data_IF_017598722439
#
_entry.id   IF_017598722439
#
_cell.length_a   1.000
_cell.length_b   1.000
_cell.length_c   1.000
_cell.angle_alpha   90.00
_cell.angle_beta   90.00
_cell.angle_gamma   90.00
#
_symmetry.space_group_name_H-M   'P 1'
#
loop_
_entity.id
_entity.type
_entity.pdbx_description
1 polymer ?
#
# COMPACT_ATOMS: atom_id res chain seq x y z
N UNK A 1 -9.35 -2.93 -16.80
CA UNK A 1 -9.85 -2.18 -15.09
C UNK A 1 -11.04 -2.64 -14.65
N UNK A 2 -11.28 -3.89 -14.08
CA UNK A 2 -12.50 -4.61 -13.33
C UNK A 2 -11.67 -4.85 -12.26
N UNK A 3 -11.75 -4.09 -10.89
CA UNK A 3 -12.09 -5.39 -9.73
C UNK A 3 -13.30 -6.28 -10.02
N UNK A 4 -13.12 -7.39 -10.33
CA UNK A 4 -13.54 -8.53 -10.19
C UNK A 4 -13.02 -9.44 -11.37
N UNK A 5 -12.80 -10.57 -10.42
CA UNK A 5 -12.82 -12.11 -10.50
C UNK A 5 -14.68 -11.96 -11.47
N UNK A 6 -14.22 -12.95 -12.38
CA UNK A 6 -15.84 -13.18 -12.76
C UNK A 6 -16.07 -14.20 -11.61
N UNK A 7 -17.14 -14.31 -11.06
CA UNK A 7 -17.71 -14.90 -9.75
C UNK A 7 -18.80 -15.81 -11.19
N UNK A 8 -18.31 -16.94 -11.50
CA UNK A 8 -19.19 -17.88 -12.16
C UNK A 8 -20.34 -18.07 -11.59
N UNK A 9 -21.36 -17.59 -12.08
CA UNK A 9 -22.86 -17.51 -11.37
C UNK A 9 -23.74 -18.09 -10.06
N UNK A 10 -24.23 -17.28 -9.48
CA UNK A 10 -24.89 -17.14 -8.36
C UNK A 10 -25.08 -15.38 -7.51
N UNK A 11 -26.68 -14.79 -7.74
CA UNK A 11 -27.24 -14.41 -7.01
C UNK A 11 -26.18 -13.35 -6.14
N UNK A 12 -26.18 -12.55 -6.31
CA UNK A 12 -25.65 -11.28 -5.77
C UNK A 12 -26.37 -9.90 -5.16
N UNK A 13 -27.62 -10.45 -4.15
CA UNK A 13 -28.52 -9.15 -4.24
C UNK A 13 -28.18 -8.38 -2.93
N UNK A 14 -26.89 -8.47 -2.27
CA UNK A 14 -26.40 -7.85 -1.14
C UNK A 14 -25.18 -7.59 -0.86
N UNK A 15 -23.87 -7.35 -2.04
CA UNK A 15 -22.52 -6.97 -1.71
C UNK A 15 -22.14 -5.99 -3.08
N UNK A 16 -23.21 -5.71 -3.30
CA UNK A 16 -22.14 -4.62 -4.70
C UNK A 16 -21.86 -3.34 -4.29
N UNK A 17 -22.60 -2.54 -3.25
CA UNK A 17 -22.44 -1.16 -3.16
C UNK A 17 -21.47 -1.11 -2.52
N UNK A 18 -20.33 -1.16 -1.65
CA UNK A 18 -19.13 -1.58 -0.77
C UNK A 18 -18.05 -1.59 -2.02
N UNK A 19 -17.89 -2.58 -2.67
CA UNK A 19 -16.91 -3.06 -3.95
C UNK A 19 -16.82 -1.57 -4.94
N UNK A 20 -18.48 -1.26 -4.94
CA UNK A 20 -17.96 -0.28 -6.31
C UNK A 20 -17.95 1.27 -5.96
N UNK A 21 -18.32 1.00 -4.79
CA UNK A 21 -17.85 2.54 -3.74
C UNK A 21 -15.95 2.35 -3.84
N UNK A 22 -15.73 1.15 -3.36
CA UNK A 22 -13.69 1.35 -3.53
C UNK A 22 -13.60 1.16 -5.08
N UNK A 23 -14.56 0.97 -6.10
CA UNK A 23 -13.99 1.20 -7.40
C UNK A 23 -13.74 2.67 -7.94
N UNK A 24 -15.22 3.18 -7.25
CA UNK A 24 -15.17 4.59 -7.53
C UNK A 24 -13.72 5.73 -6.96
N UNK A 25 -13.75 4.99 -5.75
CA UNK A 25 -12.99 5.78 -4.77
C UNK A 25 -11.23 5.78 -5.74
N UNK A 26 -11.05 5.08 -6.28
CA UNK A 26 -9.51 4.33 -6.94
C UNK A 26 -9.64 5.20 -8.55
N UNK A 27 -10.86 5.17 -8.91
CA UNK A 27 -10.67 5.87 -10.08
C UNK A 27 -11.16 7.84 -9.92
N UNK A 28 -11.46 8.27 -9.12
CA UNK A 28 -10.92 9.67 -8.81
C UNK A 28 -9.87 9.86 -8.33
N UNK A 29 -9.18 9.08 -7.82
CA UNK A 29 -8.10 9.31 -7.05
C UNK A 29 -6.79 9.36 -8.19
N UNK A 30 -7.22 8.10 -9.17
CA UNK A 30 -6.48 7.70 -10.64
C UNK A 30 -6.54 9.22 -11.33
N UNK A 31 -7.68 9.61 -11.27
CA UNK A 31 -7.79 10.65 -11.66
C UNK A 31 -7.43 11.96 -12.08
N UNK A 32 -7.56 12.10 -10.43
CA UNK A 32 -7.08 13.69 -9.78
C UNK A 32 -5.57 13.46 -9.78
N UNK A 33 -4.93 12.62 -9.78
CA UNK A 33 -3.57 12.32 -9.55
C UNK A 33 -2.83 12.64 -11.36
N UNK A 34 -3.55 11.70 -12.26
CA UNK A 34 -3.24 12.63 -13.71
C UNK A 34 -3.20 13.53 -14.07
N UNK A 35 -4.45 14.30 -13.61
CA UNK A 35 -4.87 15.37 -13.69
C UNK A 35 -3.63 16.74 -13.18
N UNK A 36 -3.53 15.96 -11.87
CA UNK A 36 -2.22 16.95 -11.18
C UNK A 36 -0.90 17.07 -11.86
N UNK A 37 -0.79 16.14 -12.09
CA UNK A 37 0.48 15.27 -12.98
C UNK A 37 0.81 16.50 -14.20
N UNK A 38 -0.24 16.18 -14.86
CA UNK A 38 -0.26 16.92 -15.98
C UNK A 38 -0.29 18.35 -16.08
N UNK A 39 -1.20 18.85 -15.24
CA UNK A 39 -0.88 20.74 -14.82
C UNK A 39 0.19 20.97 -13.96
N UNK A 40 0.79 19.95 -13.62
CA UNK A 40 2.30 20.41 -12.92
C UNK A 40 3.36 20.82 -13.66
N UNK A 41 2.84 20.27 -14.95
CA UNK A 41 3.99 20.00 -16.26
C UNK A 41 4.95 18.98 -15.86
N UNK A 42 4.36 17.67 -15.62
CA UNK A 42 5.07 16.86 -14.86
C UNK A 42 5.88 16.54 -13.42
N UNK A 43 5.46 17.63 -12.87
CA UNK A 43 6.73 17.63 -11.86
C UNK A 43 5.95 17.13 -10.25
N UNK A 44 4.81 17.12 -10.71
CA UNK A 44 3.81 16.68 -9.15
C UNK A 44 3.51 14.61 -9.33
N UNK A 45 4.35 14.10 -9.68
CA UNK A 45 4.02 12.54 -9.86
C UNK A 45 3.82 11.65 -7.95
N UNK A 46 3.77 12.39 -7.08
CA UNK A 46 3.33 11.47 -5.80
C UNK A 46 2.11 10.69 -6.06
N UNK A 47 0.86 11.45 -5.92
CA UNK A 47 -0.35 10.98 -6.21
C UNK A 47 -0.24 9.73 -6.96
N UNK A 48 0.40 9.90 -8.26
CA UNK A 48 0.20 9.11 -9.20
C UNK A 48 1.03 8.10 -8.96
N UNK A 49 2.51 8.18 -7.99
CA UNK A 49 3.08 7.35 -7.93
C UNK A 49 2.13 6.17 -7.06
N UNK A 50 1.69 6.88 -5.66
CA UNK A 50 0.45 6.26 -4.80
C UNK A 50 -0.52 5.26 -5.47
N UNK A 51 -1.22 6.12 -6.58
CA UNK A 51 -2.10 4.97 -7.41
C UNK A 51 -1.24 3.78 -8.26
N UNK A 52 0.07 4.00 -8.93
CA UNK A 52 0.82 3.22 -8.93
C UNK A 52 1.05 2.06 -8.37
N UNK A 53 1.13 2.26 -7.13
CA UNK A 53 1.19 1.32 -5.77
C UNK A 53 -0.01 0.76 -5.51
N UNK A 54 -0.89 1.06 -5.89
CA UNK A 54 -2.39 0.63 -5.40
C UNK A 54 -2.39 -0.59 -6.65
N UNK A 55 -2.17 -0.33 -7.69
CA UNK A 55 -2.23 -0.89 -9.40
C UNK A 55 -1.46 -1.99 -8.91
N UNK A 56 -0.05 -2.68 -8.69
CA UNK A 56 1.17 -3.13 -8.23
C UNK A 56 0.37 -3.96 -7.16
N UNK A 57 0.10 -3.43 -6.01
CA UNK A 57 -0.47 -4.01 -4.72
C UNK A 57 -1.48 -5.43 -5.38
N UNK A 58 -2.82 -4.57 -6.16
CA UNK A 58 -3.65 -5.71 -6.54
C UNK A 58 -3.55 -6.11 -7.59
N UNK A 59 -2.30 -6.69 -8.61
CA UNK A 59 -1.83 -7.12 -9.66
C UNK A 59 -1.30 -8.45 -8.75
N UNK A 60 -0.57 -8.00 -7.89
CA UNK A 60 0.29 -9.01 -6.86
C UNK A 60 -0.12 -9.96 -6.32
N UNK A 61 -1.50 -9.63 -5.64
CA UNK A 61 -2.42 -10.67 -4.58
C UNK A 61 -3.15 -11.28 -5.70
N UNK A 62 -3.58 -10.42 -7.36
CA UNK A 62 -4.17 -11.40 -8.23
C UNK A 62 -3.55 -12.60 -8.57
N UNK A 63 -1.76 -12.10 -9.13
CA UNK A 63 -1.43 -13.15 -9.41
C UNK A 63 -0.89 -14.19 -8.59
N UNK A 64 -0.80 -13.89 -7.50
CA UNK A 64 -0.86 -14.80 -6.16
C UNK A 64 -2.06 -15.96 -6.51
N UNK A 65 -3.28 -15.26 -6.39
CA UNK A 65 -4.47 -16.42 -6.47
C UNK A 65 -4.21 -17.08 -7.90
N UNK A 66 -3.58 -16.91 -8.77
CA UNK A 66 -3.84 -17.52 -9.79
C UNK A 66 -2.84 -18.53 -10.16
N UNK A 67 -1.45 -18.46 -9.02
CA UNK A 67 -0.77 -19.53 -8.87
C UNK A 67 -1.51 -20.30 -8.02
N UNK A 68 -1.98 -19.87 -7.04
CA UNK A 68 -2.50 -20.74 -5.91
C UNK A 68 -3.67 -21.87 -6.70
N UNK A 69 -4.33 -21.21 -7.52
CA UNK A 69 -5.63 -22.00 -7.95
C UNK A 69 -5.26 -22.36 -9.49
N UNK A 70 -3.41 -22.83 -9.98
CA UNK A 70 -3.20 -22.91 -11.27
C UNK A 70 -3.24 -24.14 -11.77
N UNK A 71 -3.43 -25.04 -10.88
CA UNK A 71 -3.69 -26.58 -10.59
C UNK A 71 -5.52 -27.24 -11.09
N UNK A 72 -6.02 -26.00 -10.36
CA UNK A 72 -7.45 -25.94 -10.74
C UNK A 72 -8.25 -25.41 -11.28
N UNK A 73 -7.79 -24.93 -12.40
CA UNK A 73 -8.20 -24.55 -13.83
C UNK A 73 -7.89 -24.81 -15.05
N UNK A 74 -8.77 -25.11 -15.83
CA UNK A 74 -8.19 -25.08 -17.39
C UNK A 74 -8.21 -23.60 -17.63
N UNK A 75 -6.89 -24.02 -18.47
CA UNK A 75 -6.32 -22.53 -19.23
C UNK A 75 -7.17 -22.26 -20.44
N UNK A 76 -8.14 -21.78 -20.78
CA UNK A 76 -8.40 -21.20 -22.35
C UNK A 76 -7.88 -20.43 -22.21
N UNK A 77 -7.54 -19.35 -23.75
CA UNK A 77 -7.14 -18.33 -23.95
C UNK A 77 -7.17 -16.69 -23.72
N UNK A 78 -8.96 -16.92 -22.83
CA UNK A 78 -9.03 -15.71 -22.28
C UNK A 78 -7.90 -15.72 -20.93
N UNK A 79 -7.92 -16.76 -20.00
CA UNK A 79 -7.41 -16.37 -18.76
C UNK A 79 -5.91 -16.61 -19.10
N UNK A 80 -4.97 -16.73 -19.93
CA UNK A 80 -4.03 -16.91 -20.34
C UNK A 80 -3.88 -15.20 -20.87
N UNK A 81 -4.36 -14.62 -21.58
CA UNK A 81 -4.39 -13.36 -21.90
C UNK A 81 -4.37 -12.51 -20.45
N UNK A 82 -5.47 -12.87 -19.46
CA UNK A 82 -6.00 -12.24 -18.54
C UNK A 82 -4.85 -12.04 -17.17
N UNK A 83 -3.79 -13.51 -17.45
CA UNK A 83 -2.54 -13.64 -16.90
C UNK A 83 -1.52 -12.26 -17.61
N UNK A 84 -1.93 -12.68 -19.00
CA UNK A 84 -0.52 -11.29 -19.59
C UNK A 84 -0.55 -10.04 -18.92
N UNK A 85 -2.17 -9.55 -19.16
CA UNK A 85 -2.70 -8.19 -19.27
C UNK A 85 -2.04 -7.94 -17.66
N UNK A 86 -1.99 -9.00 -16.68
CA UNK A 86 -1.81 -8.73 -14.92
C UNK A 86 -0.63 -8.43 -15.01
N UNK A 87 0.68 -9.22 -15.74
CA UNK A 87 2.04 -8.82 -15.61
C UNK A 87 2.79 -7.48 -16.59
N UNK A 88 1.49 -6.98 -17.65
CA UNK A 88 2.12 -5.85 -18.31
C UNK A 88 1.34 -4.95 -16.85
N UNK A 89 0.27 -5.21 -15.95
CA UNK A 89 0.16 -3.85 -15.07
C UNK A 89 1.31 -4.19 -13.95
N UNK A 90 1.81 -4.86 -13.52
CA UNK A 90 2.69 -5.67 -12.77
C UNK A 90 4.21 -4.59 -13.19
N UNK A 91 4.31 -5.48 -14.18
CA UNK A 91 5.28 -4.17 -15.13
C UNK A 91 5.68 -2.57 -15.19
N UNK A 92 4.48 -2.13 -15.67
CA UNK A 92 4.43 -0.55 -15.78
C UNK A 92 3.70 0.05 -14.81
N UNK A 93 3.51 -0.72 -13.48
CA UNK A 93 3.97 -0.06 -11.95
C UNK A 93 5.06 0.17 -11.64
N UNK A 94 5.96 -1.16 -11.59
CA UNK A 94 7.30 -0.93 -11.34
C UNK A 94 7.91 0.00 -12.23
N UNK A 95 7.94 -0.11 -13.44
CA UNK A 95 8.56 0.92 -14.18
C UNK A 95 8.44 2.38 -13.57
N UNK A 96 6.73 2.70 -13.44
CA UNK A 96 6.70 3.92 -13.48
C UNK A 96 7.29 4.10 -11.69
N UNK A 97 7.28 3.40 -11.24
CA UNK A 97 7.54 3.88 -9.25
C UNK A 97 9.25 3.87 -9.17
N UNK A 98 9.35 2.89 -9.99
CA UNK A 98 11.53 2.92 -10.30
C UNK A 98 12.06 4.06 -10.92
N UNK A 99 11.00 4.24 -11.97
CA UNK A 99 11.69 5.55 -12.66
C UNK A 99 11.24 7.13 -11.81
N UNK A 100 10.10 7.29 -11.19
CA UNK A 100 9.69 7.93 -9.71
C UNK A 100 10.68 8.71 -9.10
N UNK A 101 11.37 7.39 -8.48
CA UNK A 101 12.39 7.22 -7.35
C UNK A 101 13.57 7.44 -7.77
N UNK A 102 14.12 7.26 -9.06
CA UNK A 102 15.25 8.08 -9.76
C UNK A 102 15.29 8.95 -9.52
N UNK A 103 14.44 9.33 -10.15
CA UNK A 103 14.24 11.17 -10.66
C UNK A 103 14.06 12.21 -9.03
N UNK A 104 14.08 11.20 -8.31
CA UNK A 104 14.34 12.14 -6.96
C UNK A 104 15.62 12.02 -6.16
N UNK A 105 16.24 10.99 -6.03
CA UNK A 105 17.68 10.34 -5.89
C UNK A 105 18.69 12.09 -6.65
N UNK A 106 18.00 11.85 -8.36
CA UNK A 106 19.36 13.06 -8.89
C UNK A 106 19.27 14.28 -8.76
N UNK A 107 18.28 14.91 -7.81
CA UNK A 107 17.95 15.98 -7.85
C UNK A 107 18.72 16.55 -5.97
N UNK A 108 19.30 15.79 -5.44
CA UNK A 108 19.56 15.93 -4.27
C UNK A 108 20.95 16.33 -4.69
N UNK A 109 21.89 17.27 -4.92
CA UNK A 109 23.35 17.76 -4.56
C UNK A 109 24.40 17.04 -3.88
N UNK A 110 25.47 16.75 -4.57
CA UNK A 110 26.11 16.23 -4.20
C UNK A 110 27.49 17.02 -3.24
N UNK A 111 27.14 17.98 -2.35
CA UNK A 111 27.77 19.06 -1.45
C UNK A 111 27.51 17.77 -0.50
N UNK A 112 28.43 17.45 0.09
CA UNK A 112 28.82 16.34 1.27
C UNK A 112 28.88 17.30 2.53
N UNK A 113 28.96 18.81 2.80
CA UNK A 113 28.81 19.75 3.80
C UNK A 113 27.36 19.87 4.39
N UNK A 114 26.54 19.27 3.36
CA UNK A 114 24.74 19.77 3.63
C UNK A 114 24.20 18.58 3.88
N UNK A 115 24.86 17.49 3.57
CA UNK A 115 24.64 16.18 3.76
C UNK A 115 24.32 15.93 5.19
N UNK A 116 25.09 16.31 5.63
CA UNK A 116 25.42 15.96 7.67
C UNK A 116 24.34 16.97 8.31
N UNK A 117 24.08 18.19 7.99
CA UNK A 117 23.20 19.12 8.52
C UNK A 117 21.82 18.60 7.86
N UNK A 118 21.54 17.92 6.80
CA UNK A 118 20.14 17.52 6.45
C UNK A 118 19.73 16.85 6.86
N UNK A 119 20.58 15.71 7.21
CA UNK A 119 20.31 13.81 7.46
C UNK A 119 20.23 14.18 9.00
N UNK A 120 19.90 15.02 10.12
CA UNK A 120 19.64 15.12 11.13
C UNK A 120 18.06 15.40 11.21
N UNK A 121 17.41 16.02 10.21
CA UNK A 121 16.13 15.95 10.22
C UNK A 121 15.54 14.55 9.76
N UNK A 122 15.21 13.83 11.09
CA UNK A 122 13.99 12.77 11.40
C UNK A 122 12.45 13.47 10.32
N UNK A 123 11.78 12.55 9.82
CA UNK A 123 10.21 13.16 9.58
C UNK A 123 9.53 13.47 10.62
N UNK A 124 8.98 14.22 10.52
CA UNK A 124 8.05 15.01 11.49
C UNK A 124 6.80 13.74 11.90
N UNK A 125 6.98 13.89 13.75
CA UNK A 125 5.76 12.95 13.81
C UNK A 125 4.87 12.78 13.48
N UNK A 126 3.84 14.08 12.56
CA UNK A 126 3.02 13.64 12.22
C UNK A 126 2.95 13.24 10.42
N UNK A 127 3.81 13.42 10.24
CA UNK A 127 4.05 12.56 8.76
C UNK A 127 4.27 11.12 9.02
N UNK A 128 4.86 10.61 10.04
CA UNK A 128 4.94 9.33 10.34
C UNK A 128 3.49 8.66 11.00
N UNK A 129 2.60 9.33 11.47
CA UNK A 129 1.09 9.33 11.95
C UNK A 129 0.39 9.40 10.78
N UNK A 130 0.86 10.04 9.95
CA UNK A 130 0.15 9.88 8.35
C UNK A 130 0.12 8.37 7.59
N UNK A 131 1.68 8.00 7.58
CA UNK A 131 2.12 7.23 6.96
C UNK A 131 1.52 5.28 7.66
N UNK A 132 1.46 5.78 9.18
CA UNK A 132 0.84 4.51 9.64
C UNK A 132 -1.10 4.59 9.49
N UNK A 133 -1.25 5.50 9.13
CA UNK A 133 -2.80 5.36 9.24
C UNK A 133 -3.03 4.94 7.92
N UNK A 134 -2.67 5.60 6.63
CA UNK A 134 -2.44 4.85 5.29
C UNK A 134 -2.11 3.91 5.07
N UNK A 135 -0.94 3.14 5.33
CA UNK A 135 -0.57 2.23 5.22
C UNK A 135 -1.82 1.37 6.27
N UNK A 136 -1.96 1.29 7.67
CA UNK A 136 -2.53 0.19 8.10
C UNK A 136 -3.91 0.31 7.31
N UNK A 137 -4.46 1.36 6.85
CA UNK A 137 -6.38 1.65 6.09
C UNK A 137 -5.96 0.64 5.03
N UNK A 138 -4.68 0.65 4.33
CA UNK A 138 -4.54 -0.34 2.86
C UNK A 138 -4.31 -2.31 3.05
N UNK A 139 -3.74 -2.20 4.56
CA UNK A 139 -3.70 -3.35 5.51
C UNK A 139 -5.06 -4.11 5.44
N UNK A 140 -5.84 -2.90 6.55
CA UNK A 140 -7.16 -3.52 6.77
C UNK A 140 -8.12 -3.98 5.83
N UNK A 141 -8.39 -3.19 4.21
CA UNK A 141 -8.78 -3.28 3.09
C UNK A 141 -8.54 -4.47 2.49
N UNK A 142 -7.19 -5.16 2.45
CA UNK A 142 -6.65 -6.14 1.89
C UNK A 142 -6.80 -7.57 3.02
N UNK A 143 -7.02 -7.34 4.30
CA UNK A 143 -6.86 -8.42 5.19
C UNK A 143 -8.95 -8.80 5.45
N UNK A 144 -9.62 -7.28 5.19
CA UNK A 144 -10.84 -7.27 5.21
C UNK A 144 -11.65 -8.20 3.83
N UNK A 145 -10.85 -8.01 3.17
CA UNK A 145 -11.30 -8.11 1.46
C UNK A 145 -10.89 -9.76 1.26
N UNK A 146 -10.13 -10.05 2.24
CA UNK A 146 -9.17 -11.61 2.08
C UNK A 146 -9.96 -12.56 3.08
N UNK A 147 -10.57 -11.70 4.33
CA UNK A 147 -11.74 -12.38 5.03
C UNK A 147 -13.23 -12.80 5.09
N UNK A 148 -13.44 -11.35 3.73
CA UNK A 148 -14.38 -11.77 3.36
C UNK A 148 -15.05 -13.15 2.18
N UNK A 149 -13.91 -13.22 1.50
CA UNK A 149 -13.56 -14.11 0.81
C UNK A 149 -12.98 -15.47 0.49
N UNK A 150 -13.16 -15.99 2.48
CA UNK A 150 -12.11 -16.89 3.02
C UNK A 150 -13.31 -18.09 2.79
N UNK A 151 -14.82 -18.41 2.88
CA UNK A 151 -15.55 -19.05 2.56
C UNK A 151 -15.57 -19.53 1.38
N UNK A 152 -15.47 -19.00 0.37
CA UNK A 152 -15.51 -19.09 -0.94
C UNK A 152 -14.21 -19.32 -1.70
N UNK A 153 -13.10 -19.55 -0.79
CA UNK A 153 -11.42 -19.70 -1.53
C UNK A 153 -10.71 -21.13 -0.53
N UNK A 154 -10.88 -21.96 -0.75
CA UNK A 154 -10.02 -23.15 0.01
C UNK A 154 -8.79 -23.35 0.44
N UNK A 155 -8.36 -22.57 0.01
CA UNK A 155 -6.80 -22.01 0.36
C UNK A 155 -7.07 -21.56 1.42
N UNK A 156 -7.06 -20.10 1.55
CA UNK A 156 -7.73 -19.19 2.47
C UNK A 156 -8.21 -19.86 3.40
N UNK A 157 -9.56 -20.54 3.57
CA UNK A 157 -10.13 -21.49 4.46
C UNK A 157 -9.06 -22.11 4.75
N UNK A 158 -8.55 -23.19 4.61
CA UNK A 158 -7.73 -24.23 5.15
C UNK A 158 -6.61 -23.84 6.30
N UNK A 159 -5.61 -22.25 5.63
CA UNK A 159 -4.76 -21.20 5.97
C UNK A 159 -5.52 -21.12 7.60
N UNK A 160 -6.73 -20.11 7.46
CA UNK A 160 -7.41 -19.59 8.64
C UNK A 160 -7.74 -20.72 9.33
N UNK A 161 -8.77 -21.96 8.96
CA UNK A 161 -8.87 -22.63 9.82
C UNK A 161 -7.53 -23.57 10.35
N UNK A 162 -6.17 -23.69 9.88
CA UNK A 162 -5.12 -23.61 10.77
C UNK A 162 -4.91 -22.96 11.66
N UNK A 163 -5.20 -21.70 11.19
CA UNK A 163 -4.91 -20.51 12.61
C UNK A 163 -5.65 -20.69 13.88
N UNK A 164 -6.86 -21.03 13.44
CA UNK A 164 -7.89 -20.93 14.59
C UNK A 164 -7.93 -22.56 15.14
N UNK A 165 -7.76 -23.64 14.84
CA UNK A 165 -6.82 -24.73 15.32
C UNK A 165 -6.12 -24.49 16.48
N UNK A 166 -5.06 -23.79 15.62
CA UNK A 166 -3.90 -23.82 17.25
C UNK A 166 -3.90 -22.98 17.80
N UNK A 167 -4.30 -21.51 17.79
CA UNK A 167 -4.14 -20.33 18.30
C UNK A 167 -5.51 -20.04 18.95
N UNK A 168 -6.62 -20.54 18.69
CA UNK A 168 -8.02 -19.96 18.75
C UNK A 168 -8.65 -19.08 17.71
N UNK A 169 -9.86 -19.29 18.05
CA UNK A 169 -10.57 -17.85 16.67
C UNK A 169 -10.24 -16.60 17.18
N UNK A 170 -10.22 -15.77 18.30
CA UNK A 170 -9.77 -14.36 18.54
C UNK A 170 -8.66 -14.17 17.96
N UNK A 171 -7.59 -14.69 18.78
CA UNK A 171 -6.09 -14.93 17.92
C UNK A 171 -5.83 -15.29 16.47
N UNK A 172 -6.39 -16.22 15.67
CA UNK A 172 -6.30 -16.39 14.57
C UNK A 172 -6.28 -15.03 13.26
N UNK A 173 -7.75 -14.21 13.78
CA UNK A 173 -7.39 -12.91 13.11
C UNK A 173 -6.58 -12.17 13.23
N UNK A 174 -5.84 -12.22 14.67
CA UNK A 174 -4.80 -11.06 15.30
C UNK A 174 -3.41 -11.60 14.20
N UNK A 175 -3.06 -12.80 14.48
CA UNK A 175 -2.35 -13.53 13.51
C UNK A 175 -2.35 -13.01 12.38
N UNK A 176 -3.33 -13.53 11.18
CA UNK A 176 -3.47 -13.49 9.94
C UNK A 176 -3.36 -11.91 9.69
N UNK A 177 -3.77 -10.40 10.39
CA UNK A 177 -3.58 -9.47 10.47
C UNK A 177 -2.03 -9.50 10.13
N UNK A 178 -1.50 -9.80 11.22
CA UNK A 178 0.25 -10.01 11.24
C UNK A 178 1.04 -10.46 10.07
N UNK A 179 0.62 -11.52 9.57
CA UNK A 179 1.29 -11.86 8.71
C UNK A 179 1.00 -11.29 7.49
N UNK A 180 -0.09 -10.45 6.83
CA UNK A 180 -0.27 -9.56 6.18
C UNK A 180 0.22 -8.73 6.09
N UNK A 181 0.64 -7.55 7.39
CA UNK A 181 1.04 -7.11 7.54
C UNK A 181 2.64 -7.40 7.62
N UNK A 182 3.17 -7.69 7.79
CA UNK A 182 4.70 -8.30 7.28
C UNK A 182 4.66 -8.57 6.22
N UNK A 183 3.78 -9.64 5.22
CA UNK A 183 4.19 -9.21 4.09
C UNK A 183 4.64 -8.22 2.84
N UNK A 184 3.16 -7.32 3.04
CA UNK A 184 2.76 -6.05 2.73
C UNK A 184 4.06 -5.25 3.16
N UNK A 185 4.85 -4.75 4.16
CA UNK A 185 6.03 -4.03 4.56
C UNK A 185 6.81 -4.29 3.66
N UNK A 186 7.54 -5.86 3.77
CA UNK A 186 8.75 -7.18 3.27
C UNK A 186 8.51 -6.44 1.76
N UNK A 187 6.98 -6.81 0.84
CA UNK A 187 6.92 -6.83 -0.45
C UNK A 187 7.78 -5.08 -0.96
N UNK A 188 7.01 -4.41 -0.30
CA UNK A 188 7.23 -2.79 -0.68
C UNK A 188 8.53 -2.38 -0.21
N UNK A 189 9.06 -2.67 0.51
CA UNK A 189 10.00 -1.75 1.46
C UNK A 189 11.41 -2.59 0.57
N UNK A 190 11.35 -4.07 0.59
CA UNK A 190 12.40 -4.75 -0.48
C UNK A 190 12.65 -3.77 -1.68
N UNK A 191 11.40 -3.94 -2.68
CA UNK A 191 11.45 -3.52 -3.67
C UNK A 191 11.52 -2.01 -4.38
N UNK A 192 11.00 -1.38 -3.58
CA UNK A 192 10.89 0.04 -3.55
C UNK A 192 11.91 1.06 -2.71
N UNK A 193 12.02 0.12 -1.44
CA UNK A 193 12.39 1.23 -0.22
C UNK A 193 11.78 2.03 0.22
N UNK A 194 10.33 1.79 -0.03
CA UNK A 194 9.19 3.05 0.57
C UNK A 194 7.63 2.61 0.54
N UNK A 195 6.93 2.60 0.89
CA UNK A 195 5.52 1.84 1.00
C UNK A 195 4.99 3.02 0.44
N UNK A 196 3.65 2.60 0.49
CA UNK A 196 2.43 3.04 -0.46
C UNK A 196 2.10 4.47 0.08
N UNK A 197 1.86 4.68 1.56
CA UNK A 197 2.14 6.01 1.81
C UNK A 197 3.34 7.00 2.07
N UNK A 198 4.24 6.03 2.27
CA UNK A 198 5.54 7.09 2.31
C UNK A 198 5.99 7.24 0.59
N UNK A 199 4.93 7.00 -0.25
CA UNK A 199 5.30 7.94 -1.99
C UNK A 199 4.53 8.91 -1.47
N UNK A 200 3.62 9.31 -0.75
CA UNK A 200 2.60 10.05 -1.15
C UNK A 200 3.02 11.15 -0.03
N UNK A 201 3.78 10.73 1.15
CA UNK A 201 4.42 11.97 2.07
C UNK A 201 5.66 12.19 1.81
N UNK A 202 6.17 12.10 0.56
CA UNK A 202 7.72 12.34 0.22
C UNK A 202 8.95 11.70 0.49
N UNK A 203 8.34 10.65 1.91
CA UNK A 203 9.73 9.84 2.74
C UNK A 203 10.08 8.92 2.16
N UNK A 204 11.48 8.70 2.04
CA UNK A 204 11.85 7.33 2.12
C UNK A 204 12.82 6.83 2.79
N UNK A 205 13.53 5.87 2.88
CA UNK A 205 14.45 4.95 3.93
C UNK A 205 15.57 4.56 3.32
N UNK A 206 16.26 5.28 4.09
CA UNK A 206 17.91 5.46 4.12
C UNK A 206 18.96 4.37 5.08
N UNK A 207 20.43 3.94 5.21
CA UNK A 207 20.71 3.74 6.00
C UNK A 207 21.79 4.72 6.15
N UNK A 208 22.11 4.83 7.24
CA UNK A 208 22.95 5.49 8.61
C UNK A 208 23.83 6.32 7.50
N UNK A 209 24.70 5.72 6.65
CA UNK A 209 25.62 6.38 5.72
C UNK A 209 24.43 7.01 4.85
N UNK A 210 23.68 6.94 4.47
CA UNK A 210 22.63 8.01 2.97
C UNK A 210 22.59 7.37 2.36
N UNK A 211 23.35 5.67 1.90
CA UNK A 211 23.06 4.71 0.68
C UNK A 211 21.87 4.01 0.92
N UNK A 212 21.23 3.26 -0.05
CA UNK A 212 20.12 2.07 0.30
C UNK A 212 20.33 1.30 1.08
N UNK A 213 19.09 1.13 2.01
CA UNK A 213 19.10 -0.01 3.11
C UNK A 213 19.37 -1.47 2.26
N UNK A 214 20.54 -2.23 2.87
CA UNK A 214 20.69 -3.61 2.67
C UNK A 214 19.13 -4.32 2.98
N UNK A 215 19.01 -5.56 2.11
CA UNK A 215 17.60 -6.37 2.63
C UNK A 215 17.77 -6.87 4.04
N UNK A 216 18.60 -7.04 4.42
CA UNK A 216 19.03 -7.81 5.59
C UNK A 216 18.24 -6.84 6.70
N UNK A 217 18.63 -5.67 6.42
CA UNK A 217 17.90 -4.42 7.49
C UNK A 217 16.63 -4.31 6.93
N UNK A 218 16.25 -4.40 6.11
CA UNK A 218 14.81 -3.91 6.08
C UNK A 218 14.03 -4.86 6.63
N UNK A 219 14.47 -6.34 6.68
CA UNK A 219 13.86 -7.07 7.05
C UNK A 219 13.79 -7.19 8.57
N UNK A 220 15.05 -6.56 9.29
CA UNK A 220 14.97 -6.28 10.57
C UNK A 220 13.90 -5.24 11.14
N UNK A 221 13.87 -4.10 10.34
CA UNK A 221 12.78 -3.11 10.34
C UNK A 221 11.45 -3.79 10.33
N UNK A 222 11.63 -4.50 9.44
CA UNK A 222 9.87 -5.05 9.07
C UNK A 222 9.27 -6.23 10.11
N UNK A 223 10.35 -6.90 11.06
CA UNK A 223 10.54 -7.63 12.08
C UNK A 223 9.66 -6.68 13.39
N UNK A 224 11.11 -5.77 13.93
CA UNK A 224 10.23 -4.64 14.97
C UNK A 224 9.49 -4.29 14.66
N UNK A 225 8.55 -3.71 13.50
CA UNK A 225 7.27 -3.21 13.13
C UNK A 225 6.34 -4.33 13.47
N UNK A 226 6.10 -5.65 13.92
CA UNK A 226 5.70 -6.54 14.48
C UNK A 226 5.33 -6.70 15.57
N UNK A 227 6.04 -5.97 16.56
CA UNK A 227 6.17 -5.88 17.92
C UNK A 227 4.95 -4.97 18.16
N UNK A 228 3.78 -4.92 19.17
CA UNK A 228 2.87 -4.48 19.25
C UNK A 228 2.87 -3.15 20.30
N UNK A 229 2.82 -2.06 19.66
CA UNK A 229 2.97 -0.86 20.45
C UNK A 229 4.13 -0.12 19.99
N UNK A 230 4.89 -1.02 19.15
CA UNK A 230 5.90 -0.31 18.46
C UNK A 230 6.25 0.79 17.25
N UNK A 231 4.87 0.71 16.71
CA UNK A 231 4.14 1.24 15.66
C UNK A 231 3.92 2.52 16.37
N UNK A 232 3.96 3.14 17.87
CA UNK A 232 3.51 4.36 18.03
C UNK A 232 4.62 5.12 19.01
N UNK A 233 5.88 4.13 19.31
CA UNK A 233 6.61 4.57 19.95
C UNK A 233 7.35 6.17 19.40
N UNK A 234 7.16 6.14 18.38
CA UNK A 234 7.68 7.44 17.51
C UNK A 234 6.75 9.11 18.12
N UNK A 235 5.98 8.15 19.07
CA UNK A 235 5.39 9.60 19.79
C UNK A 235 5.93 10.26 20.91
N UNK A 236 6.67 9.18 21.67
CA UNK A 236 7.46 9.41 22.71
C UNK A 236 8.91 9.10 22.68
N UNK A 237 9.05 9.46 21.02
CA UNK A 237 10.43 10.48 20.85
C UNK A 237 11.15 9.08 20.47
N UNK A 238 10.91 7.86 20.59
CA UNK A 238 11.90 6.73 20.40
C UNK A 238 11.00 5.44 19.39
N UNK A 239 12.34 5.64 18.10
CA UNK A 239 11.96 5.01 17.05
C UNK A 239 12.38 3.43 17.31
N UNK A 240 12.08 2.71 18.00
CA UNK A 240 12.51 1.16 17.79
C UNK A 240 12.92 0.50 16.62
N UNK A 241 11.94 0.17 15.72
CA UNK A 241 12.40 -0.15 14.82
C UNK A 241 13.55 0.72 13.49
N UNK A 242 13.70 1.62 14.17
CA UNK A 242 14.64 2.82 12.55
C UNK A 242 15.90 2.59 13.29
N UNK A 243 15.79 3.16 15.11
CA UNK A 243 16.88 2.63 16.15
C UNK A 243 18.00 1.65 16.04
N UNK A 244 16.75 0.24 16.19
CA UNK A 244 17.78 -0.90 15.60
C UNK A 244 17.62 -1.73 14.93
N UNK A 245 17.42 -0.95 13.59
CA UNK A 245 17.63 -1.27 12.34
C UNK A 245 18.90 -0.42 11.63
N UNK A 246 18.97 0.56 12.52
CA UNK A 246 20.12 1.77 11.99
C UNK A 246 19.44 2.34 10.66
N UNK A 247 18.56 2.53 10.47
CA UNK A 247 18.09 3.47 9.08
C UNK A 247 16.95 4.21 9.69
N UNK A 248 16.85 5.27 8.52
CA UNK A 248 16.90 6.85 8.94
C UNK A 248 15.96 7.47 7.70
N UNK A 249 14.43 7.95 8.27
CA UNK A 249 13.62 8.18 7.45
C UNK A 249 13.99 10.04 6.73
N UNK A 250 14.45 10.06 5.52
CA UNK A 250 14.51 11.48 5.38
C UNK A 250 13.63 12.03 4.41
N UNK A 251 13.22 13.06 4.94
CA UNK A 251 12.56 14.30 4.22
C UNK A 251 12.97 15.49 3.56
N UNK A 252 12.48 16.04 2.50
CA UNK A 252 13.06 17.09 1.73
C UNK A 252 11.64 18.49 1.85
N UNK A 253 12.57 19.46 2.89
CA UNK A 253 11.48 20.22 3.63
C UNK A 253 11.01 21.10 2.61
N UNK A 254 11.42 21.61 1.60
CA UNK A 254 10.54 21.81 0.27
C UNK A 254 9.18 21.41 -0.16
N UNK A 255 8.81 20.01 0.46
CA UNK A 255 7.44 18.81 0.03
C UNK A 255 6.62 19.51 0.78
N UNK A 256 6.12 19.83 2.21
CA UNK A 256 5.40 19.79 3.11
C UNK A 256 3.96 20.73 2.97
N UNK A 257 4.00 21.46 2.38
CA UNK A 257 2.88 22.45 1.33
C UNK A 257 1.92 21.37 0.37
N UNK A 258 2.54 20.75 -0.58
CA UNK A 258 2.12 19.53 -1.27
C UNK A 258 1.43 18.50 -0.92
N UNK A 259 2.30 18.03 0.27
CA UNK A 259 1.47 16.51 0.97
C UNK A 259 0.17 16.84 1.58
N UNK A 260 -0.39 18.41 2.15
CA UNK A 260 -1.59 18.63 2.58
C UNK A 260 -2.52 18.31 0.98
N UNK A 261 -2.21 18.90 0.01
CA UNK A 261 -2.96 19.13 -0.97
C UNK A 261 -3.16 17.50 -1.09
N UNK A 262 -2.45 16.75 -1.48
CA UNK A 262 -2.75 14.91 -1.70
C UNK A 262 -3.76 14.80 -0.71
N UNK A 263 -3.00 14.85 0.40
CA UNK A 263 -3.84 14.13 1.67
C UNK A 263 -5.70 15.04 1.28
N UNK A 264 -5.84 16.10 1.52
CA UNK A 264 -7.02 16.98 0.73
C UNK A 264 -8.02 16.39 -0.63
N UNK A 265 -7.18 15.81 -1.01
CA UNK A 265 -7.85 15.35 -2.32
C UNK A 265 -8.54 13.53 -2.42
N UNK A 266 -7.55 13.07 -1.16
CA UNK A 266 -8.15 11.68 -0.39
C UNK A 266 -9.27 12.29 0.11
N UNK A 267 -9.06 13.18 0.96
CA UNK A 267 -10.28 13.68 1.95
C UNK A 267 -11.90 13.66 1.52
N UNK A 268 -11.43 13.99 0.33
CA UNK A 268 -12.47 15.08 -0.43
C UNK A 268 -13.21 13.82 -1.54
N UNK A 269 -12.11 12.50 -1.95
CA UNK A 269 -12.37 11.14 -2.51
C UNK A 269 -13.56 10.35 -1.73
N UNK A 270 -12.90 10.30 -0.43
CA UNK A 270 -13.22 9.54 1.12
C UNK A 270 -14.62 10.29 1.18
N UNK A 271 -15.18 11.42 1.20
CA UNK A 271 -16.13 12.45 1.62
C UNK A 271 -17.13 12.31 0.70
N UNK A 272 -16.96 12.28 -0.89
CA UNK A 272 -17.66 11.86 -1.94
C UNK A 272 -18.53 10.55 -1.58
N UNK A 273 -17.61 9.33 -1.68
CA UNK A 273 -18.07 7.87 -1.15
C UNK A 273 -18.99 8.03 -0.34
N UNK A 274 -18.66 8.38 1.11
CA UNK A 274 -19.77 8.82 2.43
C UNK A 274 -21.32 9.59 2.19
N UNK A 275 -20.96 10.52 1.01
CA UNK A 275 -22.43 11.31 0.56
C UNK A 275 -23.02 10.08 -0.38
N UNK A 276 -22.05 9.52 -1.19
CA UNK A 276 -22.96 8.30 -2.16
C UNK A 276 -23.47 7.15 -1.29
N UNK A 277 -22.77 6.84 -0.09
CA UNK A 277 -22.81 5.44 0.34
C UNK A 277 -24.56 5.69 1.40
N UNK A 278 -24.65 7.30 2.28
CA UNK A 278 -25.30 7.44 2.58
C UNK A 278 -26.96 7.93 1.99
N UNK A 279 -26.55 8.11 0.77
CA UNK A 279 -27.63 8.48 -0.29
C UNK A 279 -28.26 7.35 -0.78
N UNK A 280 -27.59 6.34 -0.87
CA UNK A 280 -28.23 5.14 -1.18
C UNK A 280 -28.73 4.20 -0.24
N UNK A 281 -28.23 4.42 0.71
CA UNK A 281 -29.02 3.61 2.03
C UNK A 281 -29.91 4.56 2.88
N UNK A 282 -30.01 5.48 2.78
CA UNK A 282 -31.10 6.37 3.01
C UNK A 282 -32.68 6.02 2.44
N UNK A 283 -32.06 5.40 0.50
CA UNK A 283 -33.39 5.16 -0.04
C UNK A 283 -34.01 3.72 -0.03
N UNK A 284 -33.29 2.64 0.70
CA UNK A 284 -33.44 0.94 0.95
C UNK A 284 -34.23 0.84 2.17
N UNK A 285 -34.55 2.36 3.13
CA UNK A 285 -35.30 2.17 3.71
C UNK A 285 -36.97 3.19 3.55
#
# INVERSE_FOLDING_TARGET
>A
MLIYLPTYYSDTRNSGIGLELLNLYFYLTFFSSAVIYYFSKYKQARLLAFNYCLIFLYSIIKITYTIVYFNKVEFHVYEILYILLTLTYIFMSYYFITKFLNSKETTIPDNEDKIIEKHNQNASVNKRLVNLIIDSTLIFIIVFGLISNIERDDFFMTFFMFLRTTFGERSSFIIFFYVIKFIYYLVFESLFKATPAKFLTGSYVNDEDGNSPNFTMILKRTLYRLIPFESFSFLVGRNLHDNDSHTYVVNNRKETRIDKQYLLFLGISVFTLLVIYFYFNNRMF
#
